data_IF_857155359995
#
_entry.id   IF_857155359995
#
_cell.length_a   1.000
_cell.length_b   1.000
_cell.length_c   1.000
_cell.angle_alpha   90.00
_cell.angle_beta   90.00
_cell.angle_gamma   90.00
#
_symmetry.space_group_name_H-M   'P 1'
#
loop_
_entity.id
_entity.type
_entity.pdbx_description
1 polymer ?
#
# COMPACT_ATOMS: atom_id res chain seq x y z
N UNK A 1 18.97 28.08 2.29
CA UNK A 1 19.69 26.93 3.22
C UNK A 1 19.38 25.82 1.89
N UNK A 2 20.15 25.13 1.32
CA UNK A 2 19.83 24.11 0.24
C UNK A 2 19.79 22.89 0.81
N UNK A 3 18.80 22.37 1.17
CA UNK A 3 18.31 21.17 2.39
C UNK A 3 19.16 20.00 1.20
N UNK A 4 20.15 19.36 2.07
CA UNK A 4 20.26 18.18 1.23
C UNK A 4 19.98 17.48 0.66
N UNK A 5 18.97 17.36 -0.68
CA UNK A 5 18.39 16.18 -1.62
C UNK A 5 18.58 14.98 -1.40
N UNK A 6 20.00 14.57 -1.16
CA UNK A 6 20.16 12.84 -1.10
C UNK A 6 19.22 12.18 0.27
N UNK A 7 18.21 12.88 1.29
CA UNK A 7 17.23 12.32 1.60
C UNK A 7 15.71 12.49 1.76
N UNK A 8 15.40 11.86 1.40
CA UNK A 8 13.49 11.86 2.09
C UNK A 8 13.39 12.82 3.31
N UNK A 9 12.50 13.78 3.37
CA UNK A 9 12.08 14.30 4.80
C UNK A 9 11.72 13.25 5.61
N UNK A 10 11.57 13.09 6.70
CA UNK A 10 11.20 12.49 8.13
C UNK A 10 10.30 13.27 8.51
N UNK A 11 8.67 13.02 9.15
CA UNK A 11 7.75 13.76 9.24
C UNK A 11 7.48 12.55 10.88
N UNK A 12 7.43 13.49 12.06
CA UNK A 12 6.75 12.90 12.86
C UNK A 12 5.49 13.00 13.21
N UNK A 13 4.15 11.63 13.06
CA UNK A 13 3.28 11.60 13.21
C UNK A 13 2.37 11.96 14.57
N UNK A 14 3.43 11.83 15.46
CA UNK A 14 3.05 11.94 17.16
C UNK A 14 2.80 13.58 17.29
N UNK A 15 3.84 14.72 16.50
CA UNK A 15 3.46 15.64 16.61
C UNK A 15 2.20 16.46 16.31
N UNK A 16 1.13 15.84 15.77
CA UNK A 16 -0.15 16.33 15.59
C UNK A 16 -0.72 16.09 16.94
N UNK A 17 -0.46 15.30 17.69
CA UNK A 17 -1.18 15.12 19.32
C UNK A 17 -0.27 15.64 20.43
N UNK A 18 0.31 16.73 20.42
CA UNK A 18 1.61 16.72 21.08
C UNK A 18 1.21 18.71 21.32
N UNK A 19 1.05 19.61 20.63
CA UNK A 19 0.39 20.58 20.95
C UNK A 19 0.19 21.48 19.97
N UNK A 20 -0.98 22.70 19.67
CA UNK A 20 -1.13 23.60 18.68
C UNK A 20 -0.05 23.89 17.82
N UNK A 21 1.04 24.08 18.18
CA UNK A 21 1.78 24.72 17.68
C UNK A 21 2.54 23.64 17.13
N UNK A 22 3.20 22.21 17.53
CA UNK A 22 3.74 21.35 16.92
C UNK A 22 2.91 20.75 15.71
N UNK A 23 1.33 20.85 15.65
CA UNK A 23 0.52 19.94 14.80
C UNK A 23 0.77 21.22 13.81
N UNK A 24 0.86 22.26 13.99
CA UNK A 24 0.77 23.24 12.67
C UNK A 24 1.94 23.40 12.13
N UNK A 25 3.20 23.05 13.03
CA UNK A 25 4.60 22.81 11.71
C UNK A 25 4.56 21.40 11.34
N UNK A 26 4.10 20.25 11.99
CA UNK A 26 3.56 19.03 10.80
C UNK A 26 2.87 19.37 9.49
N UNK A 27 1.59 19.79 9.62
CA UNK A 27 0.86 20.24 8.82
C UNK A 27 1.81 21.28 7.50
N UNK A 28 2.60 22.03 8.17
CA UNK A 28 3.16 22.74 7.16
C UNK A 28 4.67 21.93 6.66
N UNK A 29 5.59 20.61 6.78
CA UNK A 29 6.50 20.06 6.84
C UNK A 29 5.60 18.89 5.81
N UNK A 30 4.24 18.39 6.47
CA UNK A 30 3.35 17.33 4.94
C UNK A 30 3.14 18.21 3.72
N UNK A 31 2.75 19.63 3.97
CA UNK A 31 2.26 20.38 2.66
C UNK A 31 3.67 20.25 1.98
N UNK A 32 5.15 21.12 2.21
CA UNK A 32 6.16 21.67 1.75
C UNK A 32 6.77 19.97 1.33
N UNK A 33 6.59 18.54 1.99
CA UNK A 33 7.15 17.60 1.51
C UNK A 33 6.32 17.01 0.38
N UNK A 34 5.02 16.93 0.48
CA UNK A 34 3.83 16.52 -0.26
C UNK A 34 4.04 17.86 -1.81
N UNK A 35 4.27 18.44 -1.82
CA UNK A 35 4.37 19.73 -2.76
C UNK A 35 5.71 19.46 -3.86
N UNK A 36 6.76 19.67 -2.92
CA UNK A 36 8.39 19.21 -3.77
C UNK A 36 8.80 18.07 -4.04
N UNK A 37 8.48 17.24 -3.70
CA UNK A 37 8.84 15.97 -3.52
C UNK A 37 7.97 14.32 -3.87
N UNK A 38 6.96 14.83 -3.26
CA UNK A 38 5.56 13.61 -3.53
C UNK A 38 5.95 12.35 -2.25
N UNK A 39 6.92 12.59 -1.47
CA UNK A 39 7.28 11.62 -0.85
C UNK A 39 7.95 11.75 0.60
N UNK A 40 7.95 11.16 1.51
CA UNK A 40 8.39 11.08 2.99
C UNK A 40 8.63 9.84 3.26
N UNK A 41 9.24 9.61 5.11
CA UNK A 41 9.16 9.01 5.58
C UNK A 41 8.40 9.17 7.17
N UNK A 42 7.51 8.44 7.45
CA UNK A 42 6.38 8.54 8.37
C UNK A 42 7.14 8.17 9.74
N UNK A 43 7.38 8.44 10.83
CA UNK A 43 8.27 7.95 12.11
C UNK A 43 6.67 8.29 13.27
N UNK A 44 6.78 7.28 14.03
CA UNK A 44 5.86 7.45 15.46
C UNK A 44 4.44 7.23 15.22
N UNK A 45 4.02 6.25 14.15
CA UNK A 45 2.89 5.66 13.70
C UNK A 45 1.91 5.23 15.01
N UNK A 46 2.90 5.18 16.27
CA UNK A 46 2.24 4.17 16.84
C UNK A 46 2.06 2.32 16.85
N UNK A 47 2.88 1.95 15.52
CA UNK A 47 2.81 0.51 14.87
C UNK A 47 3.22 -0.15 15.95
N UNK A 48 2.45 -1.38 16.54
CA UNK A 48 3.27 -2.50 17.51
C UNK A 48 4.19 -3.20 17.24
N UNK A 49 5.54 -2.89 17.81
CA UNK A 49 6.29 -4.21 17.38
C UNK A 49 5.80 -5.88 16.85
N UNK A 50 4.82 -6.03 17.89
CA UNK A 50 4.55 -7.25 17.95
C UNK A 50 3.67 -7.50 16.15
N UNK A 51 2.66 -6.68 16.12
CA UNK A 51 1.54 -6.66 14.49
C UNK A 51 2.73 -6.53 13.44
N UNK A 52 3.77 -5.54 13.63
CA UNK A 52 5.22 -5.54 12.50
C UNK A 52 5.31 -7.05 12.14
N UNK A 53 6.06 -7.66 13.47
CA UNK A 53 6.72 -8.71 13.43
C UNK A 53 6.22 -9.77 12.80
N UNK A 54 4.39 -9.75 13.07
CA UNK A 54 3.92 -11.08 12.64
C UNK A 54 3.23 -10.97 11.45
N UNK A 55 3.06 -9.40 10.52
CA UNK A 55 2.93 -9.22 9.45
C UNK A 55 3.98 -10.16 8.74
N UNK A 56 5.04 -9.03 8.85
CA UNK A 56 6.25 -10.25 8.00
C UNK A 56 6.33 -11.72 8.22
N UNK A 57 6.42 -12.29 9.21
CA UNK A 57 6.32 -13.74 9.69
C UNK A 57 5.61 -13.87 8.51
N UNK A 58 4.08 -13.82 8.54
CA UNK A 58 3.16 -14.00 7.60
C UNK A 58 3.46 -13.89 6.34
N UNK A 59 3.97 -12.85 5.98
CA UNK A 59 4.45 -12.51 4.71
C UNK A 59 5.48 -13.66 3.97
N UNK A 60 6.10 -13.68 4.90
CA UNK A 60 7.44 -14.59 4.71
C UNK A 60 7.04 -15.78 4.52
N UNK A 61 5.90 -16.47 5.34
CA UNK A 61 5.33 -17.75 5.28
C UNK A 61 3.94 -17.99 3.95
N UNK A 62 3.76 -16.93 3.80
CA UNK A 62 3.06 -17.08 2.45
C UNK A 62 3.91 -17.34 1.55
N UNK A 63 4.84 -16.47 1.03
CA UNK A 63 5.83 -16.80 0.22
C UNK A 63 6.72 -18.25 -0.06
N UNK A 64 6.72 -18.61 1.02
CA UNK A 64 7.55 -20.17 1.28
C UNK A 64 6.44 -21.26 1.32
N UNK A 65 4.99 -21.05 0.83
CA UNK A 65 4.40 -22.29 0.42
C UNK A 65 4.73 -22.54 -0.50
N UNK A 66 3.77 -23.96 -0.76
CA UNK A 66 4.23 -24.85 -2.03
C UNK A 66 3.35 -23.78 -3.26
N UNK A 67 3.93 -24.20 -4.47
CA UNK A 67 3.46 -23.03 -5.47
C UNK A 67 1.92 -23.32 -6.28
N UNK A 68 1.33 -24.94 -5.59
CA UNK A 68 0.29 -25.41 -5.83
C UNK A 68 -0.95 -24.43 -4.79
N UNK A 69 -0.49 -24.01 -3.12
CA UNK A 69 -1.67 -23.55 -2.57
C UNK A 69 -1.52 -22.31 -2.53
N UNK A 70 -0.30 -21.49 -3.50
CA UNK A 70 -0.58 -20.00 -3.54
C UNK A 70 -1.53 -19.79 -5.39
N UNK A 71 -1.56 -20.71 -5.71
CA UNK A 71 -1.86 -20.99 -7.11
C UNK A 71 -3.48 -20.90 -6.96
N UNK A 72 -3.73 -22.14 -5.69
CA UNK A 72 -5.34 -22.23 -5.55
C UNK A 72 -5.97 -20.47 -5.47
N UNK A 73 -5.39 -19.79 -4.91
CA UNK A 73 -5.77 -18.45 -4.79
C UNK A 73 -5.24 -17.57 -5.70
N UNK A 74 -5.00 -18.22 -7.08
CA UNK A 74 -4.76 -17.36 -7.95
C UNK A 74 -5.65 -15.86 -8.12
N UNK A 75 -5.05 -14.44 -8.43
CA UNK A 75 -5.88 -13.49 -8.80
C UNK A 75 -6.82 -13.83 -9.98
N UNK A 76 -6.46 -14.47 -11.07
CA UNK A 76 -7.69 -14.82 -12.19
C UNK A 76 -8.49 -16.30 -12.09
N UNK A 77 -8.39 -16.35 -10.40
CA UNK A 77 -9.80 -17.15 -10.03
C UNK A 77 -10.96 -16.41 -9.38
N UNK A 78 -10.55 -14.85 -9.06
CA UNK A 78 -11.40 -14.06 -8.45
C UNK A 78 -12.14 -12.97 -9.79
N UNK A 79 -13.16 -12.85 -9.42
CA UNK A 79 -13.69 -11.74 -10.90
C UNK A 79 -13.59 -10.06 -10.21
N UNK A 80 -13.14 -10.39 -8.68
CA UNK A 80 -12.90 -8.92 -8.27
C UNK A 80 -11.49 -8.95 -8.15
N UNK A 81 -10.32 -9.64 -9.09
CA UNK A 81 -9.18 -9.63 -8.91
C UNK A 81 -8.39 -9.59 -7.87
N UNK A 82 -8.76 -10.18 -6.84
CA UNK A 82 -8.21 -11.27 -4.93
C UNK A 82 -7.36 -11.86 -5.70
N UNK A 83 -6.16 -11.80 -4.27
CA UNK A 83 -5.57 -13.15 -4.39
C UNK A 83 -3.64 -12.92 -5.28
N UNK A 84 -3.62 -14.12 -5.32
CA UNK A 84 -2.52 -14.50 -5.63
C UNK A 84 -1.72 -13.96 -7.34
N UNK A 85 -0.15 -13.33 -7.47
CA UNK A 85 -0.04 -12.87 -8.84
C UNK A 85 1.43 -13.45 -8.51
N UNK A 86 1.45 -14.22 -9.49
CA UNK A 86 2.59 -15.57 -9.66
C UNK A 86 3.77 -14.43 -10.39
N UNK A 87 5.29 -14.49 -10.46
CA UNK A 87 6.08 -14.28 -10.84
C UNK A 87 6.01 -13.98 -12.17
N UNK A 88 6.51 -12.53 -13.00
CA UNK A 88 6.66 -12.50 -13.91
C UNK A 88 5.07 -12.57 -15.19
N UNK A 89 3.87 -12.81 -13.99
CA UNK A 89 2.86 -11.90 -14.35
C UNK A 89 2.07 -10.64 -14.96
N UNK A 90 3.09 -10.03 -13.67
CA UNK A 90 2.70 -7.89 -14.20
C UNK A 90 3.99 -7.42 -14.74
N UNK A 91 3.21 -6.83 -15.57
CA UNK A 91 3.94 -5.94 -16.69
C UNK A 91 3.82 -4.36 -16.30
N UNK A 92 4.92 -3.86 -16.40
CA UNK A 92 4.78 -2.10 -16.12
C UNK A 92 5.59 -1.12 -17.77
N UNK A 93 4.89 -0.17 -17.69
CA UNK A 93 5.28 -0.16 -19.28
C UNK A 93 5.89 -0.95 -20.68
N UNK A 94 4.82 -1.93 -20.55
CA UNK A 94 5.19 -3.52 -21.14
C UNK A 94 6.88 -4.46 -20.96
N UNK A 95 7.02 -4.13 -19.93
CA UNK A 95 8.08 -4.88 -19.36
C UNK A 95 7.93 -5.60 -18.32
N UNK A 96 8.44 -7.13 -17.90
CA UNK A 96 7.99 -8.02 -17.13
C UNK A 96 8.46 -7.09 -15.28
N UNK A 97 7.52 -7.19 -14.16
CA UNK A 97 8.05 -6.75 -13.16
C UNK A 97 8.11 -8.56 -12.62
N UNK A 98 9.46 -8.42 -12.04
CA UNK A 98 10.49 -9.26 -11.07
C UNK A 98 9.36 -9.53 -9.85
N UNK A 99 8.68 -9.63 -9.57
CA UNK A 99 7.87 -9.80 -8.63
C UNK A 99 6.79 -10.86 -8.28
N UNK A 100 6.59 -11.53 -7.28
CA UNK A 100 5.39 -12.34 -6.76
C UNK A 100 4.38 -11.36 -5.64
N UNK A 101 3.17 -11.27 -5.93
CA UNK A 101 2.13 -10.51 -5.00
C UNK A 101 1.24 -11.61 -4.45
N UNK A 102 0.58 -10.54 -3.51
CA UNK A 102 -1.21 -10.83 -3.34
C UNK A 102 -1.67 -9.78 -3.00
N UNK A 103 -2.56 -8.83 -3.78
CA UNK A 103 -3.63 -8.13 -3.42
C UNK A 103 -4.53 -8.72 -2.66
N UNK A 104 -4.71 -7.84 -1.72
CA UNK A 104 -5.71 -7.80 -0.31
C UNK A 104 -6.85 -6.13 -0.50
N UNK A 105 -8.08 -6.20 -0.32
CA UNK A 105 -8.77 -5.69 -0.14
C UNK A 105 -10.21 -5.62 0.76
N UNK A 106 -11.01 -4.34 1.22
CA UNK A 106 -11.84 -4.60 2.14
C UNK A 106 -12.59 -5.84 1.71
N UNK A 107 -13.14 -6.71 3.06
CA UNK A 107 -13.94 -8.52 2.69
C UNK A 107 -15.63 -7.40 2.09
N UNK A 108 -16.33 -8.07 1.29
CA UNK A 108 -17.44 -7.83 0.55
C UNK A 108 -18.30 -8.78 0.36
N UNK A 109 -19.50 -8.94 -0.01
CA UNK A 109 -20.35 -9.65 -0.38
C UNK A 109 -20.31 -9.43 -2.01
N UNK A 110 -19.91 -9.99 -3.12
CA UNK A 110 -20.18 -9.96 -4.62
C UNK A 110 -21.54 -9.70 -5.09
N UNK A 111 -21.69 -9.12 -5.79
CA UNK A 111 -22.98 -8.59 -6.29
C UNK A 111 -23.41 -9.78 -7.37
N UNK A 112 -24.78 -9.60 -7.35
CA UNK A 112 -25.40 -11.24 -8.02
C UNK A 112 -25.23 -9.95 -9.79
N UNK A 113 -25.32 -10.70 -11.26
CA UNK A 113 -25.78 -9.95 -12.17
C UNK A 113 -26.74 -9.25 -12.45
N UNK A 114 -28.04 -9.20 -11.68
CA UNK A 114 -28.90 -8.40 -12.03
C UNK A 114 -28.61 -7.31 -10.52
N UNK A 115 -28.22 -7.61 -9.57
CA UNK A 115 -27.47 -6.00 -8.99
C UNK A 115 -26.68 -5.08 -9.85
N UNK A 116 -25.73 -5.54 -10.11
CA UNK A 116 -24.79 -5.16 -11.46
C UNK A 116 -25.52 -4.94 -12.63
N UNK A 117 -26.70 -4.65 -12.81
CA UNK A 117 -27.60 -3.68 -13.96
C UNK A 117 -27.56 -2.82 -13.70
N UNK A 118 -27.28 -1.87 -14.39
CA UNK A 118 -27.40 -0.62 -14.12
C UNK A 118 -26.25 0.54 -13.39
N UNK A 119 -25.43 -0.55 -12.78
CA UNK A 119 -24.31 0.06 -12.28
C UNK A 119 -22.84 0.19 -12.63
N UNK A 120 -22.05 1.09 -12.38
CA UNK A 120 -20.79 1.34 -12.65
C UNK A 120 -20.00 -0.25 -12.52
N UNK A 121 -19.22 -0.30 -13.92
CA UNK A 121 -18.58 -1.62 -13.62
C UNK A 121 -17.55 -1.76 -12.77
N UNK A 122 -17.11 -1.09 -11.86
CA UNK A 122 -16.04 -0.99 -10.93
C UNK A 122 -17.06 -1.66 -9.65
N UNK A 123 -18.10 -1.47 -9.54
CA UNK A 123 -19.15 -2.67 -8.46
C UNK A 123 -18.47 -3.98 -8.67
N UNK A 124 -18.16 -4.52 -9.86
CA UNK A 124 -17.61 -6.13 -9.95
C UNK A 124 -16.57 -6.37 -8.75
N UNK A 125 -16.10 -5.15 -8.64
CA UNK A 125 -14.55 -5.45 -7.54
C UNK A 125 -14.40 -5.67 -6.39
N UNK A 126 -16.33 -5.43 -6.09
CA UNK A 126 -16.31 -5.77 -4.27
C UNK A 126 -16.97 -7.12 -4.47
N UNK A 127 -16.33 -7.64 -3.30
CA UNK A 127 -16.71 -9.31 -3.01
C UNK A 127 -15.67 -9.32 -2.25
N UNK A 128 -15.41 -11.29 -2.13
CA UNK A 128 -14.72 -11.57 -1.12
C UNK A 128 -13.22 -11.49 -0.93
N UNK A 129 -12.31 -11.28 -0.57
CA UNK A 129 -10.71 -12.11 -0.40
C UNK A 129 -10.77 -13.50 -0.85
N UNK A 130 -9.39 -14.42 -1.59
CA UNK A 130 -8.94 -15.26 -2.00
C UNK A 130 -8.07 -15.60 -0.66
N UNK A 131 -7.52 -16.51 0.62
CA UNK A 131 -7.29 -16.44 1.80
C UNK A 131 -6.71 -18.39 1.71
N UNK A 132 -5.33 -18.40 1.91
CA UNK A 132 -4.61 -19.79 1.68
C UNK A 132 -5.09 -20.21 2.53
N UNK A 133 -5.86 -21.77 2.28
CA UNK A 133 -6.31 -22.66 3.20
C UNK A 133 -5.09 -23.42 4.58
N UNK A 134 -4.01 -22.95 3.86
CA UNK A 134 -3.05 -23.82 4.63
C UNK A 134 -1.72 -22.32 5.75
N UNK A 135 -2.49 -21.58 5.39
CA UNK A 135 -1.88 -19.94 6.23
C UNK A 135 -3.45 -19.46 6.84
N UNK A 136 -3.84 -19.77 7.57
CA UNK A 136 -4.94 -19.10 8.04
C UNK A 136 -4.78 -16.94 8.89
N UNK A 137 -3.90 -17.56 9.47
CA UNK A 137 -3.16 -16.13 10.18
C UNK A 137 -2.96 -15.44 9.35
N UNK A 138 -2.68 -15.64 7.66
CA UNK A 138 -2.52 -14.09 7.08
C UNK A 138 -3.90 -13.38 7.26
N UNK A 139 -4.82 -13.58 6.89
CA UNK A 139 -5.98 -13.08 6.86
C UNK A 139 -6.14 -12.49 8.56
N UNK A 140 -5.89 -12.83 9.35
CA UNK A 140 -5.90 -12.15 10.89
C UNK A 140 -5.24 -11.00 11.13
N UNK A 141 -3.97 -11.26 10.74
CA UNK A 141 -2.97 -10.42 10.63
C UNK A 141 -2.66 -9.04 9.23
N UNK A 142 -3.64 -9.58 8.61
CA UNK A 142 -3.66 -8.42 7.30
C UNK A 142 -4.83 -7.98 7.51
N UNK A 143 -5.87 -8.06 8.31
CA UNK A 143 -7.15 -7.05 8.55
C UNK A 143 -6.50 -6.43 9.85
N UNK A 144 -5.95 -6.73 10.61
CA UNK A 144 -5.01 -5.94 11.85
C UNK A 144 -4.16 -4.89 10.91
N UNK A 145 -3.22 -5.42 9.95
CA UNK A 145 -2.90 -4.11 9.76
C UNK A 145 -3.49 -3.51 9.19
N UNK A 146 -4.36 -3.31 8.20
CA UNK A 146 -4.98 -2.81 7.40
C UNK A 146 -6.07 -1.78 8.15
N UNK A 147 -6.63 -2.38 9.42
CA UNK A 147 -7.22 -1.17 10.15
C UNK A 147 -6.36 -0.54 11.18
N UNK A 148 -4.86 -0.96 11.31
CA UNK A 148 -4.16 0.11 11.75
C UNK A 148 -3.59 1.31 10.79
N UNK A 149 -3.46 0.59 9.54
CA UNK A 149 -2.80 1.93 8.53
C UNK A 149 -3.83 2.50 8.59
N UNK A 150 -5.24 2.05 8.34
CA UNK A 150 -6.31 2.96 7.80
C UNK A 150 -6.60 4.35 8.89
N UNK A 151 -6.48 4.25 10.20
CA UNK A 151 -6.18 5.12 11.27
C UNK A 151 -4.94 5.90 11.08
N UNK A 152 -3.71 5.47 10.36
CA UNK A 152 -2.71 6.35 9.98
C UNK A 152 -3.11 7.30 8.64
N UNK A 153 -3.50 6.62 7.90
CA UNK A 153 -3.93 7.54 6.67
C UNK A 153 -5.31 8.29 7.02
N UNK A 154 -6.18 7.93 7.96
CA UNK A 154 -7.01 9.13 7.94
C UNK A 154 -6.49 10.17 9.13
N UNK A 155 -5.69 10.20 10.08
CA UNK A 155 -4.76 11.45 10.44
C UNK A 155 -4.19 12.22 9.53
N UNK A 156 -3.64 11.36 8.72
CA UNK A 156 -2.75 12.02 7.82
C UNK A 156 -3.31 12.83 6.74
N UNK A 157 -4.90 12.37 5.89
CA UNK A 157 -5.56 12.85 5.10
C UNK A 157 -6.47 14.29 5.94
N UNK A 158 -6.76 13.97 7.13
CA UNK A 158 -7.28 14.94 7.59
C UNK A 158 -6.11 16.37 8.07
N UNK A 159 -4.70 15.68 8.40
CA UNK A 159 -4.38 16.60 8.86
C UNK A 159 -3.38 17.35 6.86
N UNK A 160 -4.00 16.69 6.15
CA UNK A 160 -3.27 17.26 4.52
C UNK A 160 -4.45 18.38 4.55
N UNK A 161 -5.97 18.16 4.63
CA UNK A 161 -7.10 18.81 4.21
C UNK A 161 -6.94 20.19 4.73
N UNK A 162 -6.09 20.18 6.12
CA UNK A 162 -6.03 21.68 6.95
C UNK A 162 -4.93 22.23 6.59
N UNK A 163 -3.77 21.35 5.99
CA UNK A 163 -2.46 22.50 5.36
C UNK A 163 -2.52 22.81 4.40
N UNK A 164 -4.03 22.29 3.33
CA UNK A 164 -4.34 22.98 2.03
C UNK A 164 -5.71 24.23 2.24
N UNK A 165 -5.64 24.25 3.94
CA UNK A 165 -6.75 25.20 3.80
C UNK A 165 -8.43 24.75 4.25
N UNK A 166 -8.74 23.20 3.97
CA UNK A 166 -9.92 23.32 4.07
C UNK A 166 -10.07 22.76 5.54
N UNK A 167 -11.54 22.12 5.67
CA UNK A 167 -11.76 21.45 6.64
C UNK A 167 -11.64 20.26 6.83
N UNK A 168 -11.15 19.71 8.34
CA UNK A 168 -10.56 18.45 8.69
C UNK A 168 -11.12 17.25 8.10
N UNK A 169 -12.42 17.06 7.34
CA UNK A 169 -13.26 16.47 7.28
C UNK A 169 -13.42 16.56 5.56
N UNK A 170 -12.96 17.10 4.74
CA UNK A 170 -12.90 17.13 3.37
C UNK A 170 -12.73 16.16 2.59
N UNK A 171 -11.60 15.42 3.10
CA UNK A 171 -11.38 13.93 2.16
C UNK A 171 -12.44 13.30 2.37
N UNK A 172 -13.14 13.47 4.14
CA UNK A 172 -14.13 11.63 4.61
C UNK A 172 -14.96 12.26 4.06
N UNK A 173 -16.01 13.47 3.29
CA UNK A 173 -16.99 13.40 3.04
C UNK A 173 -16.76 13.66 1.47
N UNK A 174 -15.86 13.27 0.61
CA UNK A 174 -15.71 12.70 -0.63
C UNK A 174 -15.45 11.49 -1.00
N UNK A 175 -14.61 10.53 -0.14
CA UNK A 175 -14.31 9.08 -0.10
C UNK A 175 -15.43 8.46 0.41
N UNK A 176 -16.60 8.32 1.43
CA UNK A 176 -16.96 7.54 2.07
C UNK A 176 -16.56 6.61 2.62
N UNK A 177 -16.56 5.58 2.44
CA UNK A 177 -16.26 4.40 2.84
C UNK A 177 -15.12 3.91 1.81
N UNK A 178 -13.53 3.91 3.03
CA UNK A 178 -12.30 3.51 2.16
C UNK A 178 -12.50 2.18 1.13
N UNK A 179 -12.35 2.41 0.17
CA UNK A 179 -11.73 1.01 -0.47
C UNK A 179 -10.08 0.69 -0.70
N UNK A 180 -9.37 0.39 0.42
CA UNK A 180 -8.31 0.00 0.38
C UNK A 180 -7.35 -1.08 0.08
N UNK A 181 -6.05 -0.47 -0.40
CA UNK A 181 -5.45 -2.11 -1.14
C UNK A 181 -4.22 -2.28 -0.38
N UNK A 182 -4.67 -3.69 0.28
CA UNK A 182 -3.24 -3.99 0.71
C UNK A 182 -2.50 -4.98 -0.63
N UNK A 183 -1.41 -4.83 -0.55
CA UNK A 183 -0.37 -5.61 -1.46
C UNK A 183 0.48 -6.20 -0.84
N UNK A 184 1.17 -7.36 -0.44
CA UNK A 184 2.27 -7.62 0.21
C UNK A 184 3.27 -8.23 -1.20
N UNK A 185 4.22 -7.77 -1.51
CA UNK A 185 5.27 -8.00 -2.39
C UNK A 185 6.51 -8.94 -2.03
N UNK A 186 6.61 -9.99 -2.58
CA UNK A 186 7.97 -10.15 -2.66
C UNK A 186 9.38 -10.10 -4.15
N UNK A 187 10.26 -9.30 -4.29
CA UNK A 187 11.35 -9.32 -5.07
C UNK A 187 12.15 -10.53 -4.71
N UNK A 188 12.28 -11.93 -5.53
CA UNK A 188 13.28 -12.76 -5.85
C UNK A 188 14.67 -12.12 -6.01
N UNK A 189 15.50 -12.84 -5.42
CA UNK A 189 17.02 -11.97 -5.43
C UNK A 189 17.21 -12.32 -7.31
N UNK A 190 17.85 -11.41 -7.65
CA UNK A 190 18.49 -11.21 -9.03
C UNK A 190 19.88 -11.65 -9.05
N UNK A 191 19.77 -12.32 -9.72
CA UNK A 191 21.52 -12.40 -10.13
C UNK A 191 22.45 -11.18 -9.95
N UNK A 192 24.05 -10.91 -9.51
CA UNK A 192 24.47 -9.75 -9.84
C UNK A 192 24.77 -9.41 -11.54
N UNK A 193 24.59 -10.56 -12.66
CA UNK A 193 24.40 -10.45 -13.74
C UNK A 193 23.41 -10.17 -14.27
N UNK A 194 22.38 -9.62 -13.57
CA UNK A 194 21.10 -9.10 -14.11
C UNK A 194 20.60 -7.76 -13.76
N UNK A 195 22.13 -6.82 -14.03
CA UNK A 195 22.27 -5.61 -14.41
C UNK A 195 22.71 -5.38 -16.02
N UNK A 196 21.85 -6.30 -16.67
CA UNK A 196 21.75 -6.26 -17.80
C UNK A 196 20.16 -5.80 -18.72
N UNK A 197 20.53 -4.24 -19.26
CA UNK A 197 19.65 -3.98 -19.86
C UNK A 197 18.00 -4.49 -19.89
N UNK A 198 16.97 -4.27 -19.31
CA UNK A 198 15.45 -4.82 -19.46
C UNK A 198 14.99 -5.59 -18.23
N UNK A 199 15.70 -6.29 -17.50
CA UNK A 199 15.59 -6.66 -15.79
C UNK A 199 15.01 -5.24 -15.03
N UNK A 200 13.38 -5.65 -14.30
CA UNK A 200 12.95 -4.57 -13.38
C UNK A 200 12.78 -5.31 -12.20
N UNK A 201 12.33 -4.97 -10.87
CA UNK A 201 11.49 -5.23 -10.19
C UNK A 201 10.34 -5.09 -10.24
N UNK A 202 10.18 -3.52 -10.29
CA UNK A 202 8.64 -2.76 -10.85
C UNK A 202 9.33 -1.75 -11.74
N UNK A 203 8.34 -1.49 -12.95
CA UNK A 203 8.96 -0.55 -13.82
C UNK A 203 8.45 1.18 -13.11
N UNK A 204 8.96 1.84 -13.40
CA UNK A 204 8.45 3.43 -13.35
C UNK A 204 6.85 3.21 -13.22
N UNK A 205 6.30 4.34 -12.23
CA UNK A 205 4.96 4.36 -12.45
C UNK A 205 4.50 5.47 -11.12
N UNK A 206 3.44 5.66 -11.11
CA UNK A 206 2.75 6.51 -10.29
C UNK A 206 1.64 5.31 -9.48
N UNK A 207 1.23 5.41 -8.30
CA UNK A 207 -0.13 4.70 -7.67
C UNK A 207 -1.44 5.01 -8.36
N UNK A 208 -2.18 4.34 -8.48
CA UNK A 208 -3.74 4.41 -8.25
C UNK A 208 -4.17 5.86 -7.83
N UNK A 209 -4.29 5.66 -6.19
CA UNK A 209 -4.72 6.06 -5.05
C UNK A 209 -4.48 7.28 -4.55
N UNK A 210 -4.76 7.81 -3.61
CA UNK A 210 -4.14 9.09 -2.88
C UNK A 210 -3.44 9.41 -2.04
N UNK A 211 -3.46 7.98 -1.35
CA UNK A 211 -1.76 8.03 -0.74
C UNK A 211 -1.96 6.43 -0.30
N UNK A 212 -0.95 6.33 -0.28
CA UNK A 212 0.12 5.02 -0.32
C UNK A 212 1.36 5.14 1.16
N UNK A 213 0.70 4.12 1.90
CA UNK A 213 1.60 3.54 3.40
C UNK A 213 2.71 2.39 2.84
N UNK A 214 3.63 2.77 2.53
CA UNK A 214 4.56 1.86 2.05
C UNK A 214 5.95 1.33 3.44
N UNK A 215 5.49 0.07 3.64
CA UNK A 215 6.66 -0.90 4.84
C UNK A 215 7.89 -1.73 3.88
N UNK A 216 8.77 -1.44 4.24
CA UNK A 216 9.84 -2.58 3.48
C UNK A 216 10.67 -3.30 4.85
N UNK A 217 11.09 -4.13 4.69
CA UNK A 217 11.91 -4.66 5.81
C UNK A 217 13.59 -4.11 5.69
N UNK A 218 13.65 -3.80 5.50
CA UNK A 218 15.29 -3.06 5.31
C UNK A 218 15.61 -3.61 3.86
N UNK A 219 15.29 -4.36 3.45
CA UNK A 219 15.39 -4.54 1.77
C UNK A 219 15.88 -2.83 1.41
N UNK A 220 16.63 -2.60 0.39
CA UNK A 220 16.79 -1.82 -0.73
C UNK A 220 16.01 -1.56 -1.88
N UNK A 221 15.77 -0.55 -2.71
CA UNK A 221 15.46 -0.88 -4.27
C UNK A 221 14.31 -0.05 -4.36
N UNK A 222 13.74 0.52 -3.90
CA UNK A 222 13.33 1.84 -3.88
C UNK A 222 13.57 3.07 -4.32
N UNK A 223 13.34 3.70 -5.23
CA UNK A 223 13.68 4.92 -6.04
C UNK A 223 12.66 5.55 -6.33
N UNK A 224 12.64 7.01 -5.64
CA UNK A 224 11.48 7.96 -6.29
C UNK A 224 12.17 9.22 -6.88
N UNK A 225 11.21 9.37 -8.18
CA UNK A 225 11.72 10.67 -9.05
C UNK A 225 11.25 11.76 -8.73
N UNK A 226 11.78 12.96 -8.79
CA UNK A 226 10.88 13.97 -8.05
C UNK A 226 11.17 15.40 -9.53
N UNK A 227 9.89 15.39 -9.20
CA UNK A 227 9.87 16.67 -10.86
C UNK A 227 9.39 15.76 -11.91
N UNK A 228 8.71 14.39 -12.15
CA UNK A 228 8.33 13.48 -13.09
C UNK A 228 6.82 13.68 -13.24
#
# INVERSE_FOLDING_TARGET
MTQDLSALPILDLGLLDSTPEDAARFRAQLAQATHEIGFFYLVNTSLPPSLEKRMHDAARAFFALPLEDKLAIANTNSAQFRGYTALGLERTRGQVDLREQIDICPEGVAFSEEELRGREKFWRLVGPNQWPAALPELRQVSEEWQAHCERISRKLLRAWALALGESEDYFERSFGDPFTLLKIVRYPPTSPSADSDGVQGVGKHKDAGVLTLLWIDGSGGLQVEKGG
#
